data_IF_291030917478
#
_entry.id   IF_291030917478
#
_cell.length_a   1.000
_cell.length_b   1.000
_cell.length_c   1.000
_cell.angle_alpha   90.00
_cell.angle_beta   90.00
_cell.angle_gamma   90.00
#
_symmetry.space_group_name_H-M   'P 1'
#
loop_
_entity.id
_entity.type
_entity.pdbx_description
1 polymer ?
#
# COMPACT_ATOMS: atom_id res chain seq x y z
N UNK A 1 7.26 13.57 9.62
CA UNK A 1 8.22 14.81 10.18
C UNK A 1 7.15 15.80 10.09
N UNK A 2 6.09 16.07 10.00
CA UNK A 2 5.00 17.26 10.40
C UNK A 2 5.21 17.64 11.76
N UNK A 3 4.92 16.59 12.68
CA UNK A 3 4.43 17.65 14.14
C UNK A 3 5.97 17.23 14.80
N UNK A 4 6.89 17.27 14.41
CA UNK A 4 8.23 17.35 15.07
C UNK A 4 8.81 19.02 14.79
N UNK A 5 7.93 19.46 14.12
CA UNK A 5 8.44 21.07 13.52
C UNK A 5 7.42 22.08 14.74
N UNK A 6 7.67 23.19 14.82
CA UNK A 6 7.55 24.03 15.43
C UNK A 6 5.98 24.53 15.77
N UNK A 7 5.56 24.38 16.72
CA UNK A 7 4.07 24.05 16.75
C UNK A 7 3.00 25.79 15.83
N UNK A 8 3.81 26.75 15.81
CA UNK A 8 3.83 28.18 15.30
C UNK A 8 3.66 27.86 13.61
N UNK A 9 4.64 26.76 13.41
CA UNK A 9 4.25 26.83 11.88
C UNK A 9 3.20 26.24 10.92
N UNK A 10 3.27 27.04 9.84
CA UNK A 10 1.80 27.03 9.16
C UNK A 10 1.39 25.82 8.57
N UNK A 11 2.41 24.89 8.46
CA UNK A 11 2.02 23.22 8.03
C UNK A 11 1.27 22.52 9.59
N UNK A 12 2.21 22.69 10.43
CA UNK A 12 1.10 22.30 11.43
C UNK A 12 0.00 22.77 11.85
N UNK A 13 -0.18 24.18 12.02
CA UNK A 13 -1.38 24.96 12.08
C UNK A 13 -2.48 24.54 11.21
N UNK A 14 -1.82 24.38 10.06
CA UNK A 14 -3.08 23.82 8.97
C UNK A 14 -3.30 22.41 8.54
N UNK A 15 -1.91 21.32 9.32
CA UNK A 15 -3.01 20.28 9.96
C UNK A 15 -3.93 19.94 10.93
N UNK A 16 -3.50 21.14 12.01
CA UNK A 16 -4.48 21.01 13.30
C UNK A 16 -5.92 21.39 12.85
N UNK A 17 -5.71 22.56 12.11
CA UNK A 17 -7.09 23.11 11.43
C UNK A 17 -8.07 21.71 10.45
N UNK A 18 -7.47 20.62 9.19
CA UNK A 18 -7.92 19.74 8.52
C UNK A 18 -8.55 18.98 9.55
N UNK A 19 -7.66 18.15 10.64
CA UNK A 19 -8.34 17.31 11.57
C UNK A 19 -9.53 17.96 12.26
N UNK A 20 -9.43 19.03 13.00
CA UNK A 20 -10.34 19.68 13.81
C UNK A 20 -11.61 20.05 12.73
N UNK A 21 -11.61 20.05 11.21
CA UNK A 21 -12.53 20.34 10.46
C UNK A 21 -12.68 19.03 9.51
N UNK A 22 -12.27 17.95 9.88
CA UNK A 22 -12.13 16.88 9.21
C UNK A 22 -12.20 17.28 7.49
N UNK A 23 -11.32 17.51 7.31
CA UNK A 23 -12.09 18.33 5.66
C UNK A 23 -10.11 17.13 4.73
N UNK A 24 -10.20 17.65 3.15
CA UNK A 24 -9.38 17.04 2.69
C UNK A 24 -8.60 15.68 2.86
N UNK A 25 -7.73 15.70 3.02
CA UNK A 25 -6.62 14.48 3.43
C UNK A 25 -7.21 13.68 4.38
N UNK A 26 -7.95 14.42 5.34
CA UNK A 26 -8.52 13.55 6.93
C UNK A 26 -9.79 12.51 6.43
N UNK A 27 -10.53 13.52 5.21
CA UNK A 27 -11.71 12.55 4.73
C UNK A 27 -11.39 11.45 4.01
N UNK A 28 -10.61 11.20 3.46
CA UNK A 28 -10.08 10.13 2.19
C UNK A 28 -9.14 9.31 3.76
N UNK A 29 -8.39 9.44 4.56
CA UNK A 29 -8.06 8.57 5.52
C UNK A 29 -8.92 7.59 6.09
N UNK A 30 -10.11 8.35 6.27
CA UNK A 30 -11.76 8.10 7.11
C UNK A 30 -12.34 7.22 5.88
N UNK A 31 -12.45 6.95 4.65
CA UNK A 31 -12.40 6.52 3.99
C UNK A 31 -11.81 5.19 3.36
N UNK A 32 -10.84 5.39 3.09
CA UNK A 32 -9.88 4.21 2.70
C UNK A 32 -9.67 3.42 4.41
N UNK A 33 -9.81 3.92 5.51
CA UNK A 33 -9.96 3.22 6.88
C UNK A 33 -11.43 2.05 6.83
N UNK A 34 -12.58 2.94 6.17
CA UNK A 34 -13.57 2.25 6.22
C UNK A 34 -13.88 1.37 5.20
N UNK A 35 -13.09 1.16 4.09
CA UNK A 35 -13.20 0.29 3.27
C UNK A 35 -12.42 -0.74 3.50
N UNK A 36 -11.34 -1.09 4.46
CA UNK A 36 -10.54 -1.79 5.03
C UNK A 36 -11.27 -2.36 6.45
N UNK A 37 -12.09 -1.72 6.60
CA UNK A 37 -12.70 -2.27 8.06
C UNK A 37 -12.01 -1.66 9.35
N UNK A 38 -11.38 -0.81 9.27
CA UNK A 38 -10.61 0.21 10.24
C UNK A 38 -10.96 1.40 10.54
N UNK A 39 -11.20 1.33 11.49
CA UNK A 39 -11.56 2.95 12.16
C UNK A 39 -10.37 3.74 12.25
N UNK A 40 -10.31 5.13 11.36
CA UNK A 40 -8.59 5.69 11.93
C UNK A 40 -9.19 7.23 12.44
N UNK A 41 -8.84 7.73 13.74
CA UNK A 41 -8.83 8.29 14.41
C UNK A 41 -7.76 9.12 14.62
N UNK A 42 -7.78 10.57 13.89
CA UNK A 42 -6.74 11.54 13.76
C UNK A 42 -6.24 12.50 15.23
N UNK A 43 -7.00 12.34 15.58
CA UNK A 43 -7.26 13.39 17.06
C UNK A 43 -6.67 12.63 18.39
N UNK A 44 -6.07 11.52 17.87
CA UNK A 44 -5.49 11.08 18.65
C UNK A 44 -3.79 11.56 19.51
N UNK A 45 -3.82 12.35 20.43
CA UNK A 45 -2.63 12.75 20.51
C UNK A 45 -1.55 11.75 21.12
N UNK A 46 -1.51 10.62 20.95
CA UNK A 46 -0.53 9.85 21.03
C UNK A 46 -0.16 9.16 19.78
N UNK A 47 0.92 9.59 18.91
CA UNK A 47 1.46 9.72 17.60
C UNK A 47 1.87 8.26 17.44
N UNK A 48 2.11 7.39 18.28
CA UNK A 48 2.44 5.67 17.88
C UNK A 48 0.91 5.50 17.58
N UNK A 49 -0.06 5.53 18.13
CA UNK A 49 -1.60 4.52 18.04
C UNK A 49 -1.86 5.44 16.57
N UNK A 50 -1.61 6.43 15.56
CA UNK A 50 -1.91 7.19 15.11
C UNK A 50 -1.19 6.51 13.67
N UNK A 51 0.00 6.28 14.08
CA UNK A 51 0.78 5.93 13.03
C UNK A 51 0.96 4.16 12.63
N UNK A 52 0.13 3.62 13.49
CA UNK A 52 -0.37 2.30 14.01
C UNK A 52 -1.72 2.31 13.03
N UNK A 53 -2.39 3.00 13.22
CA UNK A 53 -4.02 2.64 12.59
C UNK A 53 -3.80 3.17 10.86
N UNK A 54 -2.49 3.74 10.78
CA UNK A 54 -2.67 4.56 9.62
C UNK A 54 -1.57 2.95 8.66
N UNK A 55 -0.74 2.30 8.96
CA UNK A 55 0.08 1.20 9.02
C UNK A 55 -1.29 0.23 8.63
N UNK A 56 -1.79 -0.15 9.55
CA UNK A 56 -2.80 -0.66 9.43
C UNK A 56 -4.09 -0.58 8.10
N UNK A 57 -4.15 0.64 7.53
CA UNK A 57 -5.12 0.46 6.18
C UNK A 57 -4.16 0.64 5.40
N UNK A 58 -2.87 1.02 5.33
CA UNK A 58 -1.98 0.51 3.95
C UNK A 58 -1.93 -0.78 3.63
N UNK A 59 -1.69 -1.64 5.19
CA UNK A 59 -1.24 -3.23 4.80
C UNK A 59 -2.75 -3.61 4.75
N UNK A 60 -3.77 -3.14 5.18
CA UNK A 60 -5.04 -3.53 4.87
C UNK A 60 -5.38 -3.23 3.11
N UNK A 61 -5.17 -2.17 2.42
CA UNK A 61 -5.11 -1.98 1.35
C UNK A 61 -4.16 -2.85 0.44
N UNK A 62 -3.40 -3.25 0.66
CA UNK A 62 -1.93 -4.08 0.31
C UNK A 62 -2.72 -5.05 -0.07
N UNK A 63 -3.49 -5.79 1.04
CA UNK A 63 -3.75 -6.89 1.45
C UNK A 63 -5.17 -7.31 0.08
N UNK A 64 -5.89 -6.39 0.50
CA UNK A 64 -6.79 -6.15 -0.59
C UNK A 64 -6.87 -6.32 -2.14
N UNK A 65 -5.43 -5.29 -2.46
CA UNK A 65 -4.87 -4.91 -3.67
C UNK A 65 -4.23 -6.29 -4.40
N UNK A 66 -3.62 -7.31 -3.62
CA UNK A 66 -3.35 -8.34 -3.81
C UNK A 66 -4.42 -9.11 -4.06
N UNK A 67 -5.23 -9.51 -3.41
CA UNK A 67 -6.78 -10.59 -3.62
C UNK A 67 -7.28 -9.98 -4.63
N UNK A 68 -7.40 -8.73 -5.05
CA UNK A 68 -8.02 -8.18 -6.22
C UNK A 68 -6.94 -8.83 -7.91
N UNK A 69 -5.48 -8.81 -7.52
CA UNK A 69 -4.68 -8.87 -8.88
C UNK A 69 -4.85 -10.60 -8.95
N UNK A 70 -5.03 -11.12 -7.63
CA UNK A 70 -4.79 -12.69 -7.66
C UNK A 70 -6.24 -13.42 -8.39
N UNK A 71 -7.37 -12.22 -8.00
CA UNK A 71 -8.52 -13.17 -8.29
C UNK A 71 -8.75 -12.48 -10.18
N UNK A 72 -8.49 -11.77 -10.26
CA UNK A 72 -8.29 -11.20 -11.93
C UNK A 72 -7.34 -12.28 -12.62
N UNK A 73 -5.49 -12.76 -11.84
CA UNK A 73 -5.64 -13.62 -12.72
C UNK A 73 -5.76 -15.24 -13.14
N UNK A 74 -6.71 -15.22 -11.97
CA UNK A 74 -7.27 -16.77 -11.80
C UNK A 74 -8.46 -17.06 -12.24
N UNK A 75 -8.88 -15.33 -12.97
CA UNK A 75 -10.43 -15.56 -13.99
C UNK A 75 -9.63 -15.17 -15.45
N UNK A 76 -8.51 -14.76 -15.54
CA UNK A 76 -7.65 -14.67 -16.80
C UNK A 76 -8.45 -15.34 -18.13
N UNK A 77 -9.44 -15.24 -19.44
CA UNK A 77 -9.56 -15.75 -20.45
C UNK A 77 -8.35 -16.04 -21.17
N UNK A 78 -7.66 -14.93 -20.90
CA UNK A 78 -6.60 -14.38 -22.57
C UNK A 78 -5.48 -15.32 -22.37
N UNK A 79 -4.70 -15.20 -21.09
CA UNK A 79 -3.30 -15.86 -20.83
C UNK A 79 -3.48 -17.09 -19.69
N UNK A 80 -3.66 -17.99 -20.23
CA UNK A 80 -3.99 -19.60 -19.59
C UNK A 80 -2.93 -19.83 -18.60
N UNK A 81 -1.21 -19.08 -18.97
CA UNK A 81 -0.33 -19.40 -18.16
C UNK A 81 -0.69 -18.43 -16.51
N UNK A 82 -1.43 -17.65 -16.50
CA UNK A 82 -1.75 -17.53 -15.15
C UNK A 82 -2.66 -18.51 -14.22
N UNK A 83 -3.34 -19.29 -14.84
CA UNK A 83 -3.54 -20.41 -13.86
C UNK A 83 -2.85 -21.26 -13.53
N UNK A 84 -1.32 -21.58 -14.28
CA UNK A 84 -0.40 -22.81 -13.30
C UNK A 84 0.86 -21.23 -12.73
N UNK A 85 0.49 -20.53 -12.48
CA UNK A 85 1.11 -19.56 -11.64
C UNK A 85 1.18 -20.39 -10.27
N UNK A 86 2.31 -20.71 -9.64
CA UNK A 86 2.21 -20.80 -8.19
C UNK A 86 2.30 -19.52 -7.66
N UNK A 87 0.78 -19.05 -7.04
CA UNK A 87 0.96 -17.48 -6.41
C UNK A 87 1.57 -17.33 -5.11
N UNK A 88 1.52 -18.68 -4.40
CA UNK A 88 2.33 -18.80 -3.01
C UNK A 88 3.91 -19.15 -2.93
N UNK A 89 4.82 -18.50 -3.46
CA UNK A 89 5.82 -17.95 -3.35
C UNK A 89 6.89 -18.00 -2.39
N UNK A 90 5.77 -18.21 -1.08
CA UNK A 90 6.42 -17.99 0.04
C UNK A 90 7.98 -16.62 0.19
N UNK A 91 8.41 -17.33 0.54
CA UNK A 91 10.38 -16.04 0.88
C UNK A 91 10.63 -16.63 -0.49
N UNK A 92 10.29 -17.00 -1.50
CA UNK A 92 11.38 -17.60 -2.73
C UNK A 92 10.59 -16.45 -3.96
N UNK A 93 10.51 -15.25 -3.53
CA UNK A 93 9.79 -13.96 -4.43
C UNK A 93 10.86 -13.33 -4.60
N UNK A 94 11.60 -13.60 -6.13
CA UNK A 94 12.44 -12.86 -6.43
C UNK A 94 12.02 -11.45 -6.57
N UNK A 95 11.20 -10.90 -6.34
CA UNK A 95 10.28 -9.24 -6.44
C UNK A 95 10.01 -9.11 -4.64
N UNK A 96 11.07 -9.48 -4.06
CA UNK A 96 11.14 -8.96 -2.78
C UNK A 96 11.97 -7.42 -2.50
N UNK A 97 11.62 -6.55 -2.03
CA UNK A 97 12.22 -5.35 -1.97
C UNK A 97 13.40 -5.51 -1.06
N UNK A 98 14.19 -6.66 -0.94
CA UNK A 98 15.85 -7.41 -0.74
C UNK A 98 16.42 -7.50 -1.92
N UNK A 99 15.94 -7.59 -3.06
CA UNK A 99 16.82 -7.94 -4.24
C UNK A 99 17.24 -6.97 -5.14
N UNK A 100 18.15 -6.70 -5.38
CA UNK A 100 18.97 -5.82 -6.03
C UNK A 100 17.93 -5.59 -7.54
N UNK A 101 18.03 -4.40 -7.85
CA UNK A 101 16.93 -4.03 -9.09
C UNK A 101 17.70 -4.26 -10.30
N UNK A 102 19.28 -4.41 -10.50
CA UNK A 102 19.59 -4.79 -11.50
C UNK A 102 19.18 -5.94 -11.53
N UNK A 103 18.91 -6.99 -10.88
CA UNK A 103 18.98 -8.78 -10.77
C UNK A 103 17.32 -8.48 -11.30
N UNK A 104 16.77 -7.94 -10.74
CA UNK A 104 15.41 -7.94 -11.26
C UNK A 104 15.04 -7.80 -12.32
N UNK A 105 16.13 -6.49 -12.89
CA UNK A 105 16.19 -6.02 -14.71
C UNK A 105 16.61 -7.38 -15.34
N UNK A 106 17.30 -8.10 -14.69
CA UNK A 106 17.85 -9.09 -15.95
C UNK A 106 17.17 -10.11 -15.67
N UNK A 107 16.14 -10.62 -14.31
CA UNK A 107 15.24 -11.52 -14.56
C UNK A 107 14.09 -11.66 -15.31
N UNK A 108 13.65 -9.84 -15.13
CA UNK A 108 12.57 -9.35 -16.32
C UNK A 108 12.90 -9.47 -17.88
N UNK A 109 14.23 -9.39 -18.67
CA UNK A 109 14.71 -9.34 -19.48
C UNK A 109 15.01 -10.88 -20.17
N UNK A 110 15.44 -11.62 -18.92
CA UNK A 110 15.52 -13.20 -19.72
C UNK A 110 13.93 -13.82 -19.78
N UNK A 111 13.23 -13.27 -19.11
CA UNK A 111 11.00 -14.06 -19.07
C UNK A 111 11.05 -13.11 -20.27
N UNK A 112 11.56 -11.47 -20.90
CA UNK A 112 10.18 -11.45 -21.94
C UNK A 112 10.99 -12.11 -23.25
N UNK A 113 12.44 -12.20 -23.23
CA UNK A 113 13.14 -12.95 -24.53
C UNK A 113 12.64 -14.40 -24.38
N UNK A 114 11.92 -15.07 -23.40
CA UNK A 114 11.70 -16.52 -23.24
C UNK A 114 9.83 -16.27 -23.76
N UNK A 115 9.65 -15.16 -24.08
CA UNK A 115 8.14 -15.06 -24.20
C UNK A 115 8.05 -14.83 -25.73
N UNK A 116 8.75 -14.75 -26.11
CA UNK A 116 9.36 -13.86 -27.49
C UNK A 116 8.56 -12.65 -27.92
N UNK A 117 8.64 -12.26 -26.92
CA UNK A 117 7.83 -10.42 -26.83
C UNK A 117 8.82 -9.47 -27.03
#
# INVERSE_FOLDING_TARGET
KLFSLPQDRLPVILAKEIINKRIYWYQEWVKLGRKCGITVDLRIEERERVADQLRSVVEGLRTAWRADCVGRARTSLYNSQYLTLNIDLGDRSFLTDNTDICIISWAIKARAELVDL
#
